data_IF_078844570959
#
_entry.id   IF_078844570959
#
_cell.length_a   1.000
_cell.length_b   1.000
_cell.length_c   1.000
_cell.angle_alpha   90.00
_cell.angle_beta   90.00
_cell.angle_gamma   90.00
#
_symmetry.space_group_name_H-M   'P 1'
#
loop_
_entity.id
_entity.type
_entity.pdbx_description
1 polymer ?
#
# COMPACT_ATOMS: atom_id res chain seq x y z
N UNK A 1 9.03 4.27 10.29
CA UNK A 1 9.55 3.95 9.00
C UNK A 1 10.38 2.88 8.83
N UNK A 2 9.78 1.48 8.23
CA UNK A 2 9.76 0.47 8.12
C UNK A 2 9.85 0.29 6.87
N UNK A 3 10.51 -0.13 5.84
CA UNK A 3 10.18 -0.37 4.56
C UNK A 3 10.31 -1.80 3.90
N UNK A 4 9.13 -2.47 3.68
CA UNK A 4 9.14 -3.99 3.23
C UNK A 4 9.13 -3.70 1.76
N UNK A 5 9.38 -4.96 1.03
CA UNK A 5 9.46 -5.64 -0.07
C UNK A 5 7.84 -5.67 -0.44
N UNK A 6 7.31 -5.15 -1.75
CA UNK A 6 6.01 -5.37 -2.25
C UNK A 6 6.39 -7.04 -2.63
N UNK A 7 5.84 -7.83 -2.13
CA UNK A 7 5.43 -9.73 -2.93
C UNK A 7 5.29 -9.81 -4.28
N UNK A 8 6.04 -10.55 -5.22
CA UNK A 8 5.91 -10.47 -6.77
C UNK A 8 6.31 -9.49 -7.44
N UNK A 9 6.91 -8.68 -7.37
CA UNK A 9 7.39 -7.26 -7.93
C UNK A 9 9.09 -7.65 -8.15
N UNK A 10 10.05 -8.64 -8.16
CA UNK A 10 11.41 -8.55 -8.34
C UNK A 10 12.52 -7.84 -7.53
N UNK A 11 11.47 -7.43 -6.18
CA UNK A 11 12.36 -6.26 -4.77
C UNK A 11 12.28 -5.02 -5.37
N UNK A 12 11.43 -4.93 -7.13
CA UNK A 12 11.54 -3.13 -7.39
C UNK A 12 10.81 -2.64 -6.63
N UNK A 13 9.59 -2.65 -6.10
CA UNK A 13 8.96 -1.87 -4.87
C UNK A 13 8.97 -2.36 -3.62
N UNK A 14 9.07 -0.76 -2.55
CA UNK A 14 9.04 -1.28 -1.50
C UNK A 14 7.78 -0.34 -0.76
N UNK A 15 7.41 -0.91 0.21
CA UNK A 15 6.04 0.08 0.92
C UNK A 15 6.71 0.53 2.27
N UNK A 16 5.92 1.46 2.81
CA UNK A 16 6.37 1.95 4.25
C UNK A 16 5.11 0.91 5.18
N UNK A 17 5.38 -0.06 5.92
CA UNK A 17 4.74 -1.03 7.04
C UNK A 17 3.86 -0.54 8.04
N UNK A 18 5.02 1.52 8.43
CA UNK A 18 4.32 2.25 9.63
C UNK A 18 2.80 3.38 8.94
N UNK A 19 3.26 3.26 7.89
CA UNK A 19 2.17 3.97 6.64
C UNK A 19 0.52 4.17 7.52
N UNK A 20 -0.24 5.53 7.49
CA UNK A 20 -0.85 5.50 7.93
C UNK A 20 -1.78 6.19 7.01
N UNK A 21 -3.18 7.29 7.56
CA UNK A 21 -3.67 8.12 6.54
C UNK A 21 -3.26 9.46 6.45
N UNK A 22 -2.50 9.98 7.52
CA UNK A 22 -0.92 11.42 7.74
C UNK A 22 -0.18 11.14 5.97
N UNK A 23 0.15 9.84 5.81
CA UNK A 23 1.13 9.54 4.54
C UNK A 23 0.44 9.60 3.27
N UNK A 24 -0.99 9.77 3.11
CA UNK A 24 -1.71 9.69 1.58
C UNK A 24 -2.61 10.97 1.74
N UNK A 25 -3.67 10.06 0.99
CA UNK A 25 -4.77 11.24 1.05
C UNK A 25 -5.35 11.41 2.53
N UNK A 26 -6.33 12.37 2.80
CA UNK A 26 -6.37 12.39 3.93
C UNK A 26 -8.04 12.35 4.40
N UNK A 27 -8.76 12.09 2.83
CA UNK A 27 -10.10 11.49 2.95
C UNK A 27 -10.29 10.54 2.22
N UNK A 28 -8.95 9.54 1.91
CA UNK A 28 -9.04 8.09 1.98
C UNK A 28 -10.14 7.27 2.82
N UNK A 29 -10.79 6.55 2.31
CA UNK A 29 -12.05 5.74 3.36
C UNK A 29 -11.09 4.35 2.99
N UNK A 30 -11.19 3.78 4.14
CA UNK A 30 -10.04 2.79 4.64
C UNK A 30 -9.42 2.35 5.74
N UNK A 31 -9.75 1.43 6.81
CA UNK A 31 -9.03 0.99 8.07
C UNK A 31 -7.53 1.01 7.37
N UNK A 32 -6.25 1.17 8.05
CA UNK A 32 -4.68 1.23 7.65
C UNK A 32 -4.51 0.30 8.75
N UNK A 33 -3.50 -0.70 8.32
CA UNK A 33 -2.85 -2.11 9.39
C UNK A 33 -1.68 -2.13 8.23
N UNK A 34 -0.59 -1.83 8.97
CA UNK A 34 1.22 -2.41 8.20
C UNK A 34 1.35 -1.67 6.85
N UNK A 35 0.57 -1.01 6.87
CA UNK A 35 0.93 0.19 5.68
C UNK A 35 -0.15 -0.15 4.55
N UNK A 36 -1.23 -0.98 4.97
CA UNK A 36 -1.91 -1.21 4.04
C UNK A 36 -3.49 -0.44 4.41
N UNK A 37 -4.37 0.37 3.18
CA UNK A 37 -5.44 0.81 3.65
C UNK A 37 -6.40 -0.65 2.82
N UNK A 38 -7.38 -1.15 3.75
CA UNK A 38 -8.43 -1.89 3.66
C UNK A 38 -9.95 -1.16 3.11
N UNK A 39 -10.46 -1.18 2.13
CA UNK A 39 -11.58 -0.25 1.64
C UNK A 39 -12.60 -1.34 1.38
N UNK A 40 -14.14 -1.47 2.43
CA UNK A 40 -15.16 -2.29 2.19
C UNK A 40 -15.95 -1.70 1.21
N UNK A 41 -16.30 -2.26 0.00
CA UNK A 41 -17.65 -1.92 -0.92
C UNK A 41 -19.02 -1.93 0.04
N UNK A 42 -20.15 -1.46 -0.93
CA UNK A 42 -21.19 -1.95 -0.96
C UNK A 42 -21.06 -3.33 -1.74
N UNK A 43 -21.76 -4.31 -0.77
CA UNK A 43 -21.61 -5.79 -1.35
C UNK A 43 -20.46 -6.61 -0.70
N UNK A 44 -19.66 -5.83 0.44
CA UNK A 44 -18.65 -6.69 0.85
C UNK A 44 -17.48 -7.11 0.38
N UNK A 45 -17.38 -6.68 -0.67
CA UNK A 45 -15.98 -6.87 -1.34
C UNK A 45 -15.12 -5.80 -0.91
N UNK A 46 -13.77 -6.23 -0.86
CA UNK A 46 -12.80 -5.35 0.15
C UNK A 46 -11.74 -5.23 -1.33
N UNK A 47 -11.13 -4.00 -1.04
CA UNK A 47 -9.97 -3.82 -1.98
C UNK A 47 -8.91 -3.25 -1.09
N UNK A 48 -7.78 -3.95 -1.16
CA UNK A 48 -6.42 -3.17 -0.07
C UNK A 48 -5.75 -2.47 -1.22
N UNK A 49 -4.64 -1.79 -0.61
CA UNK A 49 -3.81 -0.66 -1.12
C UNK A 49 -2.49 -0.37 0.00
N UNK A 50 -1.38 -0.34 -0.58
CA UNK A 50 -0.26 -0.13 -0.09
C UNK A 50 -0.35 1.53 -0.41
N UNK A 51 -0.40 2.02 1.05
CA UNK A 51 -0.33 3.68 0.93
C UNK A 51 0.55 4.49 0.71
N UNK A 52 1.89 4.17 0.73
CA UNK A 52 3.16 4.76 0.91
C UNK A 52 4.18 3.64 0.04
N UNK A 53 4.43 3.85 -1.95
CA UNK A 53 5.24 3.24 -1.71
C UNK A 53 6.85 3.97 -2.34
N UNK A 54 8.01 3.19 -2.67
CA UNK A 54 8.54 3.66 -3.34
C UNK A 54 9.46 2.50 -4.47
N UNK A 55 10.50 2.90 -5.46
CA UNK A 55 11.03 1.91 -6.08
C UNK A 55 12.30 2.00 -5.10
N UNK A 56 12.43 0.64 -5.01
CA UNK A 56 14.01 0.55 -4.70
C UNK A 56 15.56 0.83 -5.35
N UNK A 57 15.51 1.29 -6.69
CA UNK A 57 16.30 1.73 -7.48
C UNK A 57 16.85 3.31 -7.41
N UNK A 58 15.87 4.40 -6.71
CA UNK A 58 15.93 5.69 -6.50
C UNK A 58 15.21 6.04 -5.24
N UNK A 59 14.70 5.17 -4.62
CA UNK A 59 14.17 5.15 -3.08
C UNK A 59 13.47 6.23 -2.88
N UNK A 60 12.81 7.05 -4.28
CA UNK A 60 12.27 7.88 -4.58
C UNK A 60 10.05 7.52 -4.85
N UNK A 61 9.74 8.39 -3.29
CA UNK A 61 8.03 7.89 -3.07
C UNK A 61 7.15 8.13 -4.53
N UNK A 62 6.87 7.22 -4.15
CA UNK A 62 5.52 7.32 -5.64
C UNK A 62 4.35 7.20 -5.73
N UNK A 63 3.82 7.25 -4.06
CA UNK A 63 2.52 7.23 -3.99
C UNK A 63 1.63 5.49 -3.18
N UNK A 64 0.31 5.52 -3.82
CA UNK A 64 -0.38 4.49 -3.47
C UNK A 64 -0.06 3.31 -4.83
N UNK A 65 0.10 1.78 -4.13
CA UNK A 65 0.20 0.96 -5.32
C UNK A 65 -0.76 0.07 -4.61
N UNK A 66 -1.22 -0.89 -5.58
CA UNK A 66 -2.58 -2.09 -5.45
C UNK A 66 -2.04 -3.07 -4.95
N UNK A 67 -2.76 -3.57 -3.69
CA UNK A 67 -1.91 -3.91 -2.69
C UNK A 67 -2.91 -5.39 -3.71
N UNK A 68 -4.13 -5.84 -4.15
CA UNK A 68 -4.67 -7.26 -4.97
C UNK A 68 -4.28 -7.32 -6.12
N UNK A 69 -3.61 -6.09 -6.77
CA UNK A 69 -2.49 -7.10 -8.41
C UNK A 69 -1.06 -7.70 -7.74
N UNK A 70 -0.52 -7.23 -6.69
CA UNK A 70 0.46 -8.21 -6.52
C UNK A 70 0.64 -9.07 -5.21
N UNK A 71 -0.67 -9.05 -5.28
CA UNK A 71 -1.50 -10.70 -4.27
C UNK A 71 -2.16 -11.20 -4.16
N UNK A 72 -2.19 -11.71 -5.87
CA UNK A 72 -3.63 -12.49 -6.22
C UNK A 72 -3.89 -13.32 -5.02
N UNK A 73 -4.77 -14.06 -5.17
CA UNK A 73 -5.70 -15.39 -3.96
C UNK A 73 -4.60 -16.42 -4.22
#
# INVERSE_FOLDING_TARGET
MSWAYVPNTNQVWQYEDTATAADTYSDAVGSYSGGIRTQTFAGGNERKTYVRCRTKADEVERGELSWDYFNPA
#
